data_IF_641045568427
#
_entry.id   IF_641045568427
#
_cell.length_a   1.000
_cell.length_b   1.000
_cell.length_c   1.000
_cell.angle_alpha   90.00
_cell.angle_beta   90.00
_cell.angle_gamma   90.00
#
_symmetry.space_group_name_H-M   'P 1'
#
loop_
_entity.id
_entity.type
_entity.pdbx_description
1 polymer ?
#
# COMPACT_ATOMS: atom_id res chain seq x y z
N UNK A 1 -8.80 6.31 -6.01
CA UNK A 1 -8.74 5.10 -5.96
C UNK A 1 -7.92 4.12 -4.96
N UNK A 2 -6.88 4.57 -4.83
CA UNK A 2 -6.30 3.70 -3.39
C UNK A 2 -6.67 3.42 -2.41
N UNK A 3 -7.75 3.94 -2.11
CA UNK A 3 -9.21 3.40 -0.81
C UNK A 3 -9.78 2.99 -1.02
N UNK A 4 -10.33 2.73 -2.35
CA UNK A 4 -11.30 1.78 -2.85
C UNK A 4 -10.55 0.07 -3.17
N UNK A 5 -9.95 0.24 -3.64
CA UNK A 5 -8.81 -0.81 -3.67
C UNK A 5 -8.53 -1.57 -2.28
N UNK A 6 -7.74 -0.53 -1.15
CA UNK A 6 -7.99 -1.42 0.35
C UNK A 6 -9.18 -1.85 0.74
N UNK A 7 -10.22 -0.96 0.54
CA UNK A 7 -11.75 -1.56 0.59
C UNK A 7 -11.92 -2.67 0.12
N UNK A 8 -12.24 -2.81 -0.91
CA UNK A 8 -12.18 -4.30 -1.47
C UNK A 8 -11.62 -5.42 -0.79
N UNK A 9 -10.20 -5.32 -0.49
CA UNK A 9 -9.65 -6.56 0.14
C UNK A 9 -9.86 -6.64 0.96
N UNK A 10 -10.04 -5.50 2.54
CA UNK A 10 -10.15 -5.90 3.68
C UNK A 10 -11.38 -6.03 4.28
N UNK A 11 -12.42 -5.52 3.43
CA UNK A 11 -14.01 -5.91 3.76
C UNK A 11 -14.32 -7.31 3.22
N UNK A 12 -14.57 -8.18 4.29
CA UNK A 12 -14.61 -9.65 3.86
C UNK A 12 -16.03 -9.76 3.39
N UNK A 13 -17.00 -9.34 3.21
CA UNK A 13 -18.08 -8.91 2.13
C UNK A 13 -17.90 -9.10 0.41
N UNK A 14 -17.17 -7.94 0.54
CA UNK A 14 -16.28 -7.67 -0.65
C UNK A 14 -15.26 -8.42 -1.64
N UNK A 15 -14.31 -9.02 -0.62
CA UNK A 15 -13.17 -9.93 -0.72
C UNK A 15 -14.21 -11.12 -1.59
N UNK A 16 -14.93 -11.82 -0.84
CA UNK A 16 -15.69 -12.98 -0.76
C UNK A 16 -16.43 -12.69 -2.13
N UNK A 17 -16.99 -12.05 -2.87
CA UNK A 17 -17.14 -11.16 -4.19
C UNK A 17 -15.79 -11.64 -5.28
N UNK A 18 -15.34 -11.41 -5.13
CA UNK A 18 -13.82 -11.92 -5.77
C UNK A 18 -13.11 -13.30 -5.85
N UNK A 19 -14.01 -14.04 -6.72
CA UNK A 19 -13.83 -15.59 -7.28
C UNK A 19 -12.07 -16.07 -7.48
N UNK A 20 -11.27 -14.90 -8.29
CA UNK A 20 -10.66 -15.17 -9.37
C UNK A 20 -9.50 -14.98 -7.67
N UNK A 21 -8.71 -15.82 -7.96
CA UNK A 21 -7.08 -15.03 -7.26
C UNK A 21 -6.35 -13.74 -8.47
N UNK A 22 -6.28 -14.33 -9.31
CA UNK A 22 -5.57 -13.35 -10.25
C UNK A 22 -6.36 -11.71 -9.90
N UNK A 23 -7.33 -11.36 -9.99
CA UNK A 23 -8.10 -10.32 -9.56
C UNK A 23 -7.98 -9.87 -8.03
N UNK A 24 -8.13 -10.82 -7.10
CA UNK A 24 -6.90 -10.01 -5.94
C UNK A 24 -5.56 -9.25 -5.89
N UNK A 25 -4.82 -10.26 -6.75
CA UNK A 25 -3.74 -9.64 -6.61
C UNK A 25 -3.20 -8.34 -7.68
N UNK A 26 -4.55 -8.34 -8.52
CA UNK A 26 -4.16 -7.27 -9.82
C UNK A 26 -4.72 -6.52 -8.85
N UNK A 27 -5.71 -6.49 -7.79
CA UNK A 27 -6.13 -4.92 -6.86
C UNK A 27 -5.10 -4.35 -5.65
N UNK A 28 -4.22 -5.72 -5.17
CA UNK A 28 -3.10 -5.36 -4.68
C UNK A 28 -1.94 -4.80 -5.59
N UNK A 29 -1.52 -5.33 -6.38
CA UNK A 29 -0.62 -4.05 -7.28
C UNK A 29 -1.27 -2.87 -7.67
N UNK A 30 -2.80 -2.70 -8.35
CA UNK A 30 -3.09 -1.49 -8.07
C UNK A 30 -3.09 -0.54 -6.97
N UNK A 31 -3.06 -0.99 -6.00
CA UNK A 31 -3.12 -0.38 -4.37
C UNK A 31 -1.77 0.22 -4.39
N UNK A 32 -0.78 -0.52 -4.31
CA UNK A 32 1.06 -0.05 -4.63
C UNK A 32 0.97 0.40 -5.61
N UNK A 33 0.50 0.86 -6.74
CA UNK A 33 1.23 1.42 -8.02
C UNK A 33 0.32 2.66 -7.48
N UNK A 34 -1.22 2.82 -7.33
CA UNK A 34 -1.75 3.78 -6.86
C UNK A 34 -0.69 5.17 -5.53
N UNK A 35 -0.18 4.05 -4.35
CA UNK A 35 0.71 4.58 -3.31
C UNK A 35 1.59 5.48 -4.33
N UNK A 36 2.55 4.51 -4.43
CA UNK A 36 3.65 5.14 -5.36
C UNK A 36 3.37 6.56 -5.98
N UNK A 37 2.69 6.40 -7.29
CA UNK A 37 2.01 7.47 -8.15
C UNK A 37 1.48 8.77 -6.95
N UNK A 38 0.78 8.57 -6.26
CA UNK A 38 0.54 9.86 -5.19
C UNK A 38 1.47 10.27 -4.50
N UNK A 39 2.75 9.66 -4.44
CA UNK A 39 3.98 9.51 -3.29
C UNK A 39 4.56 10.97 -3.90
N UNK A 40 4.63 10.53 -5.12
CA UNK A 40 5.70 11.26 -6.83
C UNK A 40 4.68 12.33 -6.54
N UNK A 41 3.43 12.49 -6.91
CA UNK A 41 2.82 13.49 -7.57
C UNK A 41 2.18 15.05 -6.66
N UNK A 42 1.58 14.07 -5.09
CA UNK A 42 1.21 14.77 -4.38
C UNK A 42 2.26 15.81 -3.62
N UNK A 43 2.46 17.02 -3.62
CA UNK A 43 3.44 17.87 -2.84
C UNK A 43 3.98 17.25 -1.27
N UNK A 44 3.42 16.83 -1.00
CA UNK A 44 3.53 16.05 0.73
C UNK A 44 4.30 15.17 0.52
N UNK A 45 4.04 14.22 -0.94
CA UNK A 45 3.64 12.47 -0.64
C UNK A 45 2.78 12.21 -0.31
N UNK A 46 3.03 10.76 0.02
CA UNK A 46 2.02 9.61 0.79
C UNK A 46 2.08 9.46 2.42
N UNK A 47 3.21 9.90 2.87
CA UNK A 47 3.52 9.30 4.17
C UNK A 47 3.34 10.61 5.25
N UNK A 48 2.98 11.56 4.81
CA UNK A 48 2.41 12.79 5.93
C UNK A 48 1.51 12.50 6.53
N UNK A 49 1.41 12.80 8.24
CA UNK A 49 -0.25 12.61 8.86
C UNK A 49 -1.32 13.51 8.01
N UNK A 50 -2.31 12.80 7.83
CA UNK A 50 -3.56 13.40 6.86
C UNK A 50 -3.27 13.10 5.31
N UNK A 51 -2.15 12.27 5.02
CA UNK A 51 -2.20 11.92 3.44
C UNK A 51 -3.62 11.18 3.37
N UNK A 52 -4.51 11.56 1.99
CA UNK A 52 -5.40 10.98 1.76
C UNK A 52 -5.48 9.70 1.31
N UNK A 53 -4.33 8.79 1.65
CA UNK A 53 -4.05 7.55 1.28
C UNK A 53 -3.39 6.80 2.61
N UNK A 54 -4.08 5.98 2.93
CA UNK A 54 -3.60 5.16 4.27
C UNK A 54 -2.60 3.83 3.94
N UNK A 55 -1.28 4.85 3.90
CA UNK A 55 0.15 3.85 3.36
C UNK A 55 -0.28 2.48 4.77
N UNK A 56 -0.68 2.92 5.72
CA UNK A 56 -0.19 2.17 6.79
C UNK A 56 -1.66 1.03 7.12
N UNK A 57 -2.47 0.84 6.18
CA UNK A 57 -3.23 -0.07 6.06
C UNK A 57 -3.22 -1.02 5.17
N UNK A 58 -2.63 -0.41 3.39
CA UNK A 58 -2.03 -1.07 2.60
C UNK A 58 -0.93 -1.95 2.88
N UNK A 59 0.39 -1.55 3.59
CA UNK A 59 1.21 -1.99 4.19
C UNK A 59 1.01 -3.37 5.24
N UNK A 60 0.07 -3.12 6.20
CA UNK A 60 -0.94 -4.42 6.55
C UNK A 60 -1.25 -5.47 5.76
N UNK A 61 -2.28 -5.48 5.40
CA UNK A 61 -2.92 -5.55 4.58
C UNK A 61 -1.77 -6.82 3.30
N UNK A 62 -1.01 -6.30 3.16
CA UNK A 62 0.40 -6.46 1.82
C UNK A 62 1.34 -8.21 3.43
N UNK A 63 1.50 -7.03 4.24
CA UNK A 63 1.78 -8.22 5.40
C UNK A 63 1.18 -9.30 5.67
N UNK A 64 -0.32 -8.97 5.70
CA UNK A 64 -1.36 -10.83 5.60
C UNK A 64 -1.49 -11.79 4.29
N UNK A 65 -0.30 -11.02 3.74
CA UNK A 65 -0.81 -12.10 2.20
C UNK A 65 0.69 -12.82 2.33
N UNK A 66 0.63 -14.19 1.69
CA UNK A 66 1.79 -14.93 1.18
C UNK A 66 2.87 -14.09 0.77
N UNK A 67 4.00 -14.79 1.65
CA UNK A 67 5.51 -14.21 1.52
C UNK A 67 5.91 -13.56 0.05
N UNK A 68 5.37 -14.57 -0.50
CA UNK A 68 6.12 -14.74 -2.46
C UNK A 68 5.06 -13.62 -2.83
N UNK A 69 3.70 -13.63 -2.33
CA UNK A 69 3.32 -12.60 -3.28
C UNK A 69 3.19 -11.08 -2.36
N UNK A 70 3.68 -10.63 -1.48
CA UNK A 70 3.52 -9.67 -0.20
C UNK A 70 5.37 -9.00 -1.01
N UNK A 71 6.04 -9.68 -0.70
CA UNK A 71 7.46 -9.23 -0.93
C UNK A 71 7.93 -8.15 -1.96
N UNK A 72 7.04 -8.63 -3.11
CA UNK A 72 8.00 -7.67 -4.74
C UNK A 72 7.08 -6.24 -3.94
N UNK A 73 5.64 -6.50 -3.83
CA UNK A 73 5.06 -5.40 -3.57
C UNK A 73 5.10 -4.41 -2.04
N UNK A 74 5.91 -4.83 -1.36
CA UNK A 74 6.53 -4.38 -0.39
C UNK A 74 8.01 -3.87 -0.33
N UNK A 75 8.93 -4.20 -1.62
CA UNK A 75 10.14 -3.88 -2.11
C UNK A 75 9.71 -2.63 -2.69
N UNK A 76 8.64 -2.56 -3.22
CA UNK A 76 8.13 -1.57 -4.60
C UNK A 76 8.07 -0.62 -3.55
N UNK A 77 7.20 -0.32 -2.44
CA UNK A 77 6.77 0.12 -1.40
C UNK A 77 8.24 1.46 -0.92
N UNK A 78 9.66 0.11 -0.22
CA UNK A 78 10.53 0.50 0.07
C UNK A 78 11.89 1.30 -0.67
N UNK A 79 11.66 0.98 -2.00
CA UNK A 79 12.64 1.36 -3.07
C UNK A 79 12.15 2.55 -4.48
N UNK A 80 10.73 2.49 -4.14
CA UNK A 80 10.76 3.59 -5.38
C UNK A 80 9.55 4.44 -5.23
N UNK A 81 9.24 4.52 -4.00
CA UNK A 81 8.59 5.82 -3.15
C UNK A 81 9.45 7.10 -2.82
N UNK A 82 8.56 8.03 -2.79
CA UNK A 82 10.07 9.44 -3.03
C UNK A 82 9.93 10.06 -1.58
N UNK A 83 9.07 9.72 -0.47
CA UNK A 83 9.50 10.66 0.78
C UNK A 83 9.39 9.68 1.83
N UNK A 84 9.30 7.78 1.79
CA UNK A 84 9.43 7.64 2.61
C UNK A 84 10.54 7.45 4.26
N UNK A 85 11.75 8.39 3.25
CA UNK A 85 13.00 8.28 4.32
C UNK A 85 13.21 9.66 4.47
N UNK A 86 11.34 10.76 4.12
CA UNK A 86 11.74 12.05 4.47
C UNK A 86 11.48 12.51 6.24
N UNK A 87 11.62 13.71 6.43
CA UNK A 87 11.39 14.15 7.90
C UNK A 87 10.10 13.90 8.70
N UNK A 88 9.39 14.30 7.02
CA UNK A 88 8.08 14.07 7.64
C UNK A 88 7.59 12.88 7.96
N UNK A 89 7.95 12.20 7.69
CA UNK A 89 7.27 10.50 7.42
C UNK A 89 7.44 10.11 9.01
N UNK A 90 6.36 9.45 9.08
CA UNK A 90 6.17 8.54 10.80
C UNK A 90 6.91 7.63 11.24
N UNK A 91 7.95 7.64 12.13
CA UNK A 91 8.92 6.70 12.23
C UNK A 91 8.45 5.41 11.95
N UNK A 92 6.97 4.97 12.69
CA UNK A 92 6.26 3.85 12.67
C UNK A 92 6.09 3.45 11.39
N UNK A 93 5.61 4.05 10.59
CA UNK A 93 5.68 3.87 9.42
C UNK A 93 7.01 3.38 8.37
N UNK A 94 8.11 4.10 8.97
CA UNK A 94 9.51 3.99 8.12
C UNK A 94 9.87 2.43 8.94
N UNK A 95 9.22 2.28 10.11
CA UNK A 95 9.86 1.04 11.06
C UNK A 95 9.01 -0.44 10.59
N UNK A 96 7.92 -0.35 9.74
CA UNK A 96 6.94 -1.29 9.10
C UNK A 96 7.66 -1.68 7.99
N UNK A 97 8.17 -0.91 6.77
CA UNK A 97 8.73 -0.77 5.99
C UNK A 97 9.78 -1.09 5.96
N UNK A 98 11.07 -1.13 6.87
CA UNK A 98 12.31 -1.39 7.34
C UNK A 98 12.41 -3.13 7.03
N UNK A 99 13.56 -3.29 6.09
CA UNK A 99 14.41 -4.35 5.46
C UNK A 99 14.60 -5.00 6.83
#
# INVERSE_FOLDING_TARGET
MAKVCLRMLENPKLLQQIEREDTKMLVLRVMVGLVILYDHVHPEGAFVRGAHVDVKGCVRLLQAQPAIKAEPLLNALRYTTKHLNGENTPKNIQRLLAA
#
